data_IF_309339623983
#
_entry.id   IF_309339623983
#
_cell.length_a   1.000
_cell.length_b   1.000
_cell.length_c   1.000
_cell.angle_alpha   90.00
_cell.angle_beta   90.00
_cell.angle_gamma   90.00
#
_symmetry.space_group_name_H-M   'P 1'
#
loop_
_entity.id
_entity.type
_entity.pdbx_description
1 polymer ?
#
# COMPACT_ATOMS: atom_id res chain seq x y z
N UNK A 1 -39.77 -21.04 39.38
CA UNK A 1 -38.95 -21.42 38.65
C UNK A 1 -39.37 -21.68 36.77
N UNK A 2 -40.20 -20.80 36.06
CA UNK A 2 -41.27 -20.98 34.97
C UNK A 2 -39.98 -21.18 33.75
N UNK A 3 -40.29 -22.23 32.77
CA UNK A 3 -39.37 -22.79 32.29
C UNK A 3 -40.13 -21.90 30.83
N UNK A 4 -38.82 -20.97 30.49
CA UNK A 4 -39.20 -20.33 28.95
C UNK A 4 -39.48 -20.60 28.08
N UNK A 5 -40.10 -22.42 28.19
CA UNK A 5 -40.87 -22.68 26.75
C UNK A 5 -42.75 -22.61 27.12
N UNK A 6 -43.07 -22.27 28.23
CA UNK A 6 -44.49 -21.98 28.31
C UNK A 6 -44.82 -20.74 28.46
N UNK A 7 -43.66 -19.67 27.90
CA UNK A 7 -44.09 -18.36 27.52
C UNK A 7 -44.46 -18.38 25.86
N UNK A 8 -43.41 -18.85 25.49
CA UNK A 8 -43.37 -18.68 23.70
C UNK A 8 -45.24 -19.78 23.73
N UNK A 9 -45.29 -20.40 23.99
CA UNK A 9 -46.89 -20.68 23.40
C UNK A 9 -48.15 -20.47 24.18
N UNK A 10 -48.04 -18.92 24.73
CA UNK A 10 -49.12 -18.60 25.30
C UNK A 10 -49.26 -17.35 24.49
N UNK A 11 -48.26 -17.12 23.59
CA UNK A 11 -48.04 -15.67 22.70
C UNK A 11 -48.65 -16.30 21.56
N UNK A 12 -48.92 -17.83 20.97
CA UNK A 12 -49.49 -18.11 19.71
C UNK A 12 -50.86 -18.00 19.61
N UNK A 13 -51.26 -18.01 21.13
CA UNK A 13 -53.13 -18.89 21.09
C UNK A 13 -53.65 -17.25 21.04
N UNK A 14 -53.19 -15.71 20.96
CA UNK A 14 -53.85 -14.98 21.31
C UNK A 14 -54.58 -14.26 20.13
N UNK A 15 -53.64 -14.11 19.14
CA UNK A 15 -53.62 -12.99 17.39
C UNK A 15 -54.52 -14.20 16.26
N UNK A 16 -56.31 -13.91 16.93
CA UNK A 16 -57.35 -14.37 15.75
C UNK A 16 -56.99 -12.45 15.11
N UNK A 17 -56.23 -12.51 14.14
CA UNK A 17 -56.29 -10.93 12.87
C UNK A 17 -56.14 -11.72 11.79
N UNK A 18 -57.56 -11.30 11.20
CA UNK A 18 -57.75 -11.43 9.92
C UNK A 18 -56.92 -11.11 8.62
N UNK A 19 -56.07 -11.97 8.04
CA UNK A 19 -55.49 -11.71 6.68
C UNK A 19 -56.00 -11.24 5.56
N UNK A 20 -55.67 -10.01 6.15
CA UNK A 20 -55.62 -8.97 4.51
C UNK A 20 -53.85 -9.55 3.50
N UNK A 21 -54.37 -10.00 2.48
CA UNK A 21 -53.33 -10.22 1.73
C UNK A 21 -52.48 -8.64 1.39
N UNK A 22 -51.96 -8.32 2.36
CA UNK A 22 -51.00 -7.18 1.96
C UNK A 22 -49.46 -7.79 1.01
N UNK A 23 -49.41 -7.52 -0.16
CA UNK A 23 -48.02 -8.00 -0.83
C UNK A 23 -47.15 -7.26 -0.74
N UNK A 24 -46.62 -8.42 0.54
CA UNK A 24 -45.04 -7.98 1.22
C UNK A 24 -43.99 -8.41 0.12
N UNK A 25 -44.26 -7.76 -1.16
CA UNK A 25 -42.98 -7.00 -2.12
C UNK A 25 -42.04 -6.19 -1.16
N UNK A 26 -41.42 -6.89 -0.24
CA UNK A 26 -40.25 -7.30 -0.15
C UNK A 26 -39.32 -6.78 -1.14
N UNK A 27 -39.49 -5.68 -1.42
CA UNK A 27 -37.76 -5.27 -2.38
C UNK A 27 -36.67 -5.86 -1.34
N UNK A 28 -36.20 -6.65 -2.28
CA UNK A 28 -34.75 -7.12 -1.75
C UNK A 28 -33.74 -6.21 -2.04
N UNK A 29 -33.32 -5.53 -1.02
CA UNK A 29 -32.58 -4.03 -1.32
C UNK A 29 -31.44 -4.61 -1.07
N UNK A 30 -30.79 -5.07 -2.44
CA UNK A 30 -29.67 -5.28 -3.09
C UNK A 30 -28.63 -4.82 -1.85
N UNK A 31 -28.16 -5.62 -0.60
CA UNK A 31 -27.06 -5.52 -0.32
C UNK A 31 -25.74 -4.92 -0.43
N UNK A 32 -25.87 -3.73 0.09
CA UNK A 32 -24.75 -2.83 -0.73
C UNK A 32 -23.36 -3.39 0.06
N UNK A 33 -21.93 -3.61 -0.50
CA UNK A 33 -20.87 -3.89 0.40
C UNK A 33 -19.98 -2.95 0.77
N UNK A 34 -19.97 -2.37 1.86
CA UNK A 34 -19.23 -1.33 1.87
C UNK A 34 -17.82 -1.17 1.75
N UNK A 35 -17.44 -0.76 1.35
CA UNK A 35 -15.70 -0.09 1.39
C UNK A 35 -15.43 0.73 2.33
N UNK A 36 -13.89 0.02 2.63
CA UNK A 36 -13.47 1.57 3.87
C UNK A 36 -11.73 0.78 3.32
N UNK A 37 -10.81 2.44 3.46
CA UNK A 37 -9.81 2.71 3.15
C UNK A 37 -8.83 1.23 4.19
N UNK A 38 -7.36 1.09 3.73
CA UNK A 38 -6.77 0.42 4.67
C UNK A 38 -6.63 0.68 6.34
N UNK A 39 -6.58 2.33 6.66
CA UNK A 39 -6.59 2.79 7.50
C UNK A 39 -7.94 3.08 8.32
N UNK A 40 -9.15 3.06 7.58
CA UNK A 40 -10.01 3.48 8.05
C UNK A 40 -10.93 4.45 8.15
N UNK A 41 -10.12 5.45 7.85
CA UNK A 41 -10.07 6.88 7.42
C UNK A 41 -11.43 7.45 6.17
N UNK A 42 -11.33 6.55 5.21
CA UNK A 42 -12.03 6.59 3.96
C UNK A 42 -12.99 5.65 4.14
N UNK A 43 -14.40 5.84 3.44
CA UNK A 43 -15.71 4.82 3.64
C UNK A 43 -16.32 5.05 2.50
N UNK A 44 -17.44 4.47 1.66
CA UNK A 44 -18.29 4.25 1.02
C UNK A 44 -19.22 3.25 1.10
N UNK A 45 -20.52 3.28 0.21
CA UNK A 45 -21.22 2.51 0.14
C UNK A 45 -22.14 2.12 -1.52
N UNK A 46 -20.61 1.59 -1.99
CA UNK A 46 -20.85 1.62 -3.86
C UNK A 46 -22.02 0.68 -3.99
N UNK A 47 -22.67 1.09 -5.33
CA UNK A 47 -23.66 0.51 -5.85
C UNK A 47 -23.02 -1.51 -6.19
N UNK A 48 -22.22 -1.60 -6.73
CA UNK A 48 -21.17 -2.99 -7.00
C UNK A 48 -19.82 -2.96 -6.68
N UNK A 49 -19.01 -4.46 -6.11
CA UNK A 49 -17.62 -4.10 -6.00
C UNK A 49 -17.79 -5.65 -6.84
N UNK A 50 -16.74 -5.27 -7.66
CA UNK A 50 -16.50 -6.21 -8.63
C UNK A 50 -14.90 -6.35 -8.98
N UNK A 51 -14.33 -7.57 -8.96
CA UNK A 51 -13.18 -8.23 -9.52
C UNK A 51 -13.51 -9.09 -11.00
N UNK A 52 -13.10 -8.57 -11.85
CA UNK A 52 -12.80 -9.25 -13.42
C UNK A 52 -11.77 -9.96 -12.84
N UNK A 53 -11.57 -11.02 -13.42
CA UNK A 53 -10.59 -12.14 -13.64
C UNK A 53 -9.90 -12.41 -14.95
N UNK A 54 -10.36 -11.61 -15.53
CA UNK A 54 -9.71 -11.31 -16.83
C UNK A 54 -9.92 -10.17 -17.29
N UNK A 55 -9.07 -9.31 -18.30
CA UNK A 55 -9.26 -8.05 -19.34
C UNK A 55 -10.03 -8.17 -20.09
N UNK A 56 -10.69 -8.96 -20.73
CA UNK A 56 -11.72 -9.33 -21.73
C UNK A 56 -12.94 -9.05 -20.63
N UNK A 57 -13.31 -9.71 -19.68
CA UNK A 57 -14.25 -9.53 -18.28
C UNK A 57 -14.76 -7.91 -17.90
N UNK A 58 -13.53 -7.76 -18.02
CA UNK A 58 -12.94 -6.08 -17.78
C UNK A 58 -13.20 -5.23 -18.05
N UNK A 59 -13.06 -5.34 -19.95
CA UNK A 59 -13.80 -4.66 -20.61
C UNK A 59 -15.46 -4.86 -21.17
N UNK A 60 -15.92 -5.58 -20.83
CA UNK A 60 -16.95 -6.22 -20.70
C UNK A 60 -17.87 -5.37 -19.92
N UNK A 61 -17.46 -5.29 -18.64
CA UNK A 61 -17.44 -4.84 -17.07
C UNK A 61 -18.12 -2.95 -17.62
N UNK A 62 -16.91 -2.66 -18.17
CA UNK A 62 -16.93 -1.28 -18.49
C UNK A 62 -17.74 -0.57 -19.77
N UNK A 63 -17.86 -1.50 -20.34
CA UNK A 63 -19.09 -1.26 -21.75
C UNK A 63 -20.28 -1.34 -21.33
N UNK A 64 -20.85 -2.31 -20.66
CA UNK A 64 -22.24 -2.12 -19.56
C UNK A 64 -22.14 -1.42 -18.69
N UNK A 65 -21.28 -0.76 -17.72
CA UNK A 65 -21.71 0.13 -16.75
C UNK A 65 -21.81 1.34 -16.79
N UNK A 66 -22.97 1.68 -16.53
CA UNK A 66 -23.24 3.45 -16.30
C UNK A 66 -22.59 3.84 -15.02
N UNK A 67 -22.39 5.01 -15.39
CA UNK A 67 -21.76 5.85 -14.27
C UNK A 67 -20.57 5.58 -13.57
N UNK A 68 -20.07 5.98 -12.43
CA UNK A 68 -18.92 6.40 -12.25
C UNK A 68 -18.44 4.84 -11.76
N UNK A 69 -17.15 4.62 -12.24
CA UNK A 69 -16.08 3.59 -12.01
C UNK A 69 -14.54 4.08 -11.22
N UNK A 70 -14.33 3.47 -10.03
CA UNK A 70 -13.76 3.38 -9.38
C UNK A 70 -12.58 2.64 -9.21
N UNK A 71 -11.47 2.37 -9.41
CA UNK A 71 -10.10 1.62 -9.43
C UNK A 71 -9.84 1.18 -7.89
N UNK A 72 -9.71 0.26 -8.19
CA UNK A 72 -9.07 0.00 -6.33
C UNK A 72 -7.88 -0.69 -5.95
N UNK A 73 -6.76 -0.72 -5.70
CA UNK A 73 -5.85 -1.54 -5.03
C UNK A 73 -6.10 -1.91 -3.90
N UNK A 74 -4.63 -2.13 -3.20
CA UNK A 74 -4.85 -2.10 -1.70
C UNK A 74 -5.85 -1.41 -0.56
N UNK A 75 -6.03 -0.39 -1.08
CA UNK A 75 -6.84 0.79 -0.29
C UNK A 75 -6.05 1.72 0.31
N UNK A 76 -4.25 1.26 0.39
CA UNK A 76 -3.69 2.47 1.57
C UNK A 76 -3.83 3.55 1.11
N UNK A 77 -4.10 3.87 0.30
CA UNK A 77 -4.26 5.82 0.10
C UNK A 77 -5.01 6.50 1.18
N UNK A 78 -4.32 7.65 2.15
CA UNK A 78 -5.08 8.58 2.68
C UNK A 78 -6.14 9.23 2.29
N UNK A 79 -5.79 9.66 0.96
CA UNK A 79 -7.01 10.70 0.21
C UNK A 79 -7.50 9.74 -0.24
N UNK A 80 -8.97 10.44 -0.40
CA UNK A 80 -10.63 10.00 -0.78
C UNK A 80 -10.77 9.78 -2.21
N UNK A 81 -9.11 9.03 -2.85
CA UNK A 81 -9.83 8.74 -4.30
C UNK A 81 -9.97 7.53 -4.56
N UNK A 82 -10.71 6.87 -4.01
CA UNK A 82 -11.50 5.52 -4.38
C UNK A 82 -12.97 5.73 -3.59
N UNK A 83 -13.63 6.54 -3.02
CA UNK A 83 -15.22 6.37 -2.58
C UNK A 83 -15.76 6.92 -3.71
N UNK A 84 -17.07 5.83 -3.68
CA UNK A 84 -17.76 6.12 -4.26
C UNK A 84 -19.27 5.98 -4.58
N UNK A 85 -20.06 6.13 -4.80
CA UNK A 85 -21.38 5.71 -5.19
C UNK A 85 -21.64 4.89 -6.01
N UNK A 86 -21.31 5.03 -7.13
CA UNK A 86 -20.90 3.66 -8.61
C UNK A 86 -20.74 2.43 -7.98
N UNK A 87 -19.65 2.03 -9.06
CA UNK A 87 -19.16 0.84 -9.11
C UNK A 87 -17.26 1.14 -8.57
N UNK A 88 -16.85 0.19 -7.49
CA UNK A 88 -15.13 -0.01 -7.52
C UNK A 88 -15.27 -1.60 -8.27
N UNK A 89 -14.02 -1.39 -8.26
CA UNK A 89 -13.15 -2.63 -9.45
C UNK A 89 -12.12 -2.60 -8.52
N UNK A 90 -11.69 -4.22 -8.81
CA UNK A 90 -10.58 -4.07 -7.62
C UNK A 90 -9.92 -5.37 -8.75
N UNK A 91 -8.83 -5.15 -9.02
CA UNK A 91 -7.42 -6.73 -10.03
C UNK A 91 -7.38 -7.42 -9.20
N UNK A 92 -7.61 -7.53 -8.12
CA UNK A 92 -7.06 -8.47 -7.01
C UNK A 92 -7.04 -10.41 -7.38
N UNK A 93 -7.91 -10.49 -8.87
CA UNK A 93 -7.40 -12.00 -9.45
C UNK A 93 -6.52 -11.83 -10.63
N UNK A 94 -6.02 -10.48 -10.88
CA UNK A 94 -5.27 -10.43 -11.81
C UNK A 94 -3.55 -9.98 -11.45
N UNK A 95 -2.87 -11.48 -11.17
CA UNK A 95 -1.63 -11.25 -10.47
C UNK A 95 -0.79 -11.68 -10.66
N UNK A 96 1.04 -11.59 -10.19
CA UNK A 96 2.16 -11.74 -10.83
C UNK A 96 2.68 -11.43 -11.85
N UNK A 97 3.88 -12.57 -12.08
CA UNK A 97 5.01 -11.74 -13.53
C UNK A 97 3.97 -12.59 -14.41
N UNK A 98 3.77 -11.51 -15.92
CA UNK A 98 2.95 -12.05 -16.73
C UNK A 98 4.14 -12.67 -18.13
N UNK A 99 5.56 -11.65 -18.35
CA UNK A 99 6.60 -11.86 -18.75
C UNK A 99 7.93 -11.21 -18.32
N UNK A 100 9.08 -11.31 -18.76
CA UNK A 100 9.91 -10.76 -18.55
C UNK A 100 11.01 -11.26 -19.87
N UNK A 101 11.77 -10.09 -19.61
CA UNK A 101 12.83 -9.84 -20.77
C UNK A 101 14.45 -9.65 -20.45
N UNK A 102 15.31 -10.78 -20.16
CA UNK A 102 16.15 -10.30 -19.39
C UNK A 102 17.24 -9.67 -20.05
N UNK A 103 17.25 -9.72 -21.56
CA UNK A 103 18.39 -9.00 -21.96
C UNK A 103 18.02 -7.12 -21.74
N UNK A 104 16.90 -6.89 -21.61
CA UNK A 104 16.74 -5.39 -21.45
C UNK A 104 16.71 -4.92 -19.52
N UNK A 105 16.32 -6.41 -18.92
CA UNK A 105 16.10 -6.47 -17.18
C UNK A 105 14.59 -5.42 -17.25
N UNK A 106 13.84 -6.11 -17.41
CA UNK A 106 12.14 -5.50 -18.35
C UNK A 106 11.59 -6.59 -17.71
N UNK A 107 10.30 -6.65 -16.54
CA UNK A 107 9.39 -7.45 -16.30
C UNK A 107 7.98 -6.72 -16.57
N UNK A 108 6.64 -7.74 -17.04
CA UNK A 108 5.47 -7.59 -17.31
C UNK A 108 4.97 -7.99 -15.99
N UNK A 109 4.13 -7.26 -15.77
CA UNK A 109 3.55 -7.63 -14.23
C UNK A 109 2.18 -7.77 -14.27
N UNK A 110 1.11 -8.39 -13.77
CA UNK A 110 -0.18 -8.04 -13.33
C UNK A 110 -0.31 -7.15 -12.52
N UNK A 111 -1.14 -5.74 -12.76
CA UNK A 111 -1.57 -4.56 -11.86
C UNK A 111 -2.01 -4.68 -10.86
N UNK A 112 -2.93 -5.62 -10.57
CA UNK A 112 -3.89 -6.28 -9.18
C UNK A 112 -2.52 -7.05 -8.71
N UNK A 113 -1.05 -7.29 -8.69
CA UNK A 113 -0.21 -7.70 -7.96
C UNK A 113 0.60 -7.11 -6.83
N UNK A 114 0.61 -7.60 -5.38
CA UNK A 114 1.28 -6.78 -4.39
C UNK A 114 2.19 -6.70 -4.40
N UNK A 115 2.96 -5.84 -3.79
CA UNK A 115 4.49 -5.51 -4.23
C UNK A 115 5.38 -6.62 -3.33
N UNK A 116 4.78 -7.06 -2.49
CA UNK A 116 5.55 -8.13 -1.50
C UNK A 116 5.24 -9.45 -2.60
N UNK A 117 4.21 -9.96 -2.71
CA UNK A 117 3.76 -10.79 -3.71
C UNK A 117 4.88 -11.33 -4.66
N UNK A 118 5.82 -10.32 -5.83
CA UNK A 118 6.34 -9.75 -6.67
C UNK A 118 7.49 -10.12 -6.52
N UNK A 119 8.04 -10.11 -5.14
CA UNK A 119 9.29 -10.19 -4.82
C UNK A 119 10.45 -11.74 -5.27
N UNK A 120 9.63 -12.30 -4.67
CA UNK A 120 10.12 -13.97 -5.42
C UNK A 120 10.05 -14.56 -6.51
N UNK A 121 8.74 -13.94 -7.33
CA UNK A 121 8.42 -14.86 -8.41
C UNK A 121 9.71 -13.66 -9.74
N UNK A 122 10.21 -12.75 -8.92
CA UNK A 122 11.31 -11.76 -10.23
C UNK A 122 12.24 -12.34 -9.56
N UNK A 123 13.00 -12.71 -8.57
CA UNK A 123 14.22 -13.34 -8.07
C UNK A 123 14.17 -14.66 -9.05
N UNK A 124 13.88 -15.70 -8.68
CA UNK A 124 13.13 -16.71 -9.34
C UNK A 124 13.68 -16.66 -11.21
N UNK A 125 13.21 -15.28 -11.71
CA UNK A 125 13.42 -15.26 -13.29
C UNK A 125 15.00 -14.40 -13.13
N UNK A 126 15.48 -13.89 -12.13
CA UNK A 126 17.27 -13.77 -12.15
C UNK A 126 16.84 -12.02 -12.36
N UNK A 127 15.91 -11.55 -11.98
CA UNK A 127 15.18 -9.93 -11.82
C UNK A 127 15.00 -9.47 -10.49
N UNK A 128 14.72 -8.59 -10.19
CA UNK A 128 14.62 -7.69 -9.04
C UNK A 128 13.67 -6.17 -9.38
N UNK A 129 13.02 -5.43 -8.65
CA UNK A 129 12.82 -4.24 -8.54
C UNK A 129 13.57 -3.37 -8.16
N UNK A 130 14.33 -2.40 -9.00
CA UNK A 130 15.08 -1.28 -8.59
C UNK A 130 15.14 -0.87 -6.82
N UNK A 131 13.72 -0.39 -6.71
CA UNK A 131 13.62 0.13 -5.67
C UNK A 131 12.29 -0.05 -5.15
N UNK A 132 12.47 -0.16 -3.52
CA UNK A 132 10.96 -0.80 -3.64
C UNK A 132 10.47 0.28 -1.96
N UNK A 133 9.17 0.75 -1.53
CA UNK A 133 8.34 1.28 -0.40
C UNK A 133 8.85 0.68 0.52
N UNK A 134 8.64 1.30 1.94
CA UNK A 134 8.52 0.21 3.08
C UNK A 134 7.37 -0.40 4.06
N UNK A 135 6.38 -0.12 2.80
CA UNK A 135 5.27 -1.06 2.90
C UNK A 135 5.06 -2.01 1.67
N UNK A 136 4.83 -2.99 1.48
CA UNK A 136 5.25 -4.30 0.15
C UNK A 136 3.36 -4.25 -0.36
N UNK A 137 2.42 -3.92 1.01
CA UNK A 137 1.28 -4.33 1.21
C UNK A 137 0.19 -4.18 -0.23
N UNK A 138 0.62 -2.28 -0.92
CA UNK A 138 0.08 -1.84 -1.98
C UNK A 138 0.02 -2.71 -3.49
N UNK A 139 -1.11 -2.34 -3.96
CA UNK A 139 -1.09 -3.14 -5.47
C UNK A 139 -0.25 -2.06 -6.52
N UNK A 140 0.27 -3.18 -7.37
CA UNK A 140 1.41 -2.39 -8.05
C UNK A 140 0.58 -1.30 -8.88
N UNK A 141 -0.49 -1.45 -9.48
CA UNK A 141 -1.26 0.04 -9.89
C UNK A 141 -1.53 1.20 -9.36
N UNK A 142 -1.78 0.70 -8.14
CA UNK A 142 -2.01 1.57 -6.78
C UNK A 142 -0.78 2.56 -6.52
N UNK A 143 0.21 1.46 -6.54
CA UNK A 143 1.81 2.06 -6.13
C UNK A 143 2.41 2.99 -6.82
N UNK A 144 2.18 3.01 -8.48
CA UNK A 144 2.53 3.77 -9.35
C UNK A 144 1.64 5.19 -9.85
N UNK A 145 -0.34 4.95 -9.58
CA UNK A 145 -0.97 6.02 -9.89
C UNK A 145 -0.52 6.99 -8.62
N UNK A 146 -0.24 6.96 -7.68
CA UNK A 146 -0.12 7.59 -6.43
C UNK A 146 1.44 8.00 -6.60
N UNK A 147 2.57 7.91 -6.99
CA UNK A 147 3.85 8.12 -7.35
C UNK A 147 4.34 7.90 -5.72
N UNK A 148 4.30 6.54 -5.15
CA UNK A 148 4.87 5.57 -4.25
C UNK A 148 6.51 5.58 -5.14
N UNK A 149 7.04 5.76 -3.46
CA UNK A 149 8.97 5.57 -3.75
C UNK A 149 8.98 5.12 -2.63
N UNK A 150 10.40 4.80 -2.62
CA UNK A 150 11.27 4.53 -1.57
C UNK A 150 11.97 5.68 -1.27
N UNK A 151 13.48 5.17 -0.73
CA UNK A 151 14.81 5.92 -0.52
C UNK A 151 15.34 6.45 -1.05
N UNK A 152 16.08 7.12 -1.02
CA UNK A 152 17.42 7.21 -2.27
C UNK A 152 17.71 8.01 -3.35
N UNK A 153 18.61 9.41 -3.28
CA UNK A 153 18.93 10.28 -3.80
C UNK A 153 18.79 10.57 -5.55
N UNK A 154 19.35 9.37 -5.52
CA UNK A 154 19.83 8.68 -7.25
C UNK A 154 18.63 8.03 -7.91
N UNK A 155 17.60 7.74 -7.11
CA UNK A 155 16.64 6.85 -7.09
C UNK A 155 15.08 7.50 -7.56
N UNK A 156 13.90 7.55 -8.80
CA UNK A 156 12.96 8.03 -8.88
C UNK A 156 12.06 6.98 -7.94
N UNK A 157 10.50 7.92 -8.28
CA UNK A 157 9.44 7.17 -7.45
C UNK A 157 8.97 5.75 -8.60
N UNK A 158 8.47 5.12 -8.14
CA UNK A 158 7.99 3.61 -8.49
C UNK A 158 7.41 3.83 -10.23
N UNK A 159 6.85 4.93 -10.51
CA UNK A 159 6.55 5.04 -11.57
C UNK A 159 7.25 5.74 -13.01
N UNK A 160 8.46 6.35 -12.14
CA UNK A 160 9.62 6.22 -13.14
C UNK A 160 9.97 5.25 -13.72
N UNK A 161 10.30 4.19 -13.08
CA UNK A 161 10.89 3.11 -13.59
C UNK A 161 9.79 1.77 -14.25
N UNK A 162 8.54 3.05 -14.88
CA UNK A 162 7.88 1.92 -15.68
C UNK A 162 8.37 2.09 -17.00
N UNK A 163 8.23 1.42 -17.70
CA UNK A 163 8.50 1.54 -19.22
C UNK A 163 7.69 1.31 -20.04
N UNK A 164 6.18 0.73 -19.60
CA UNK A 164 5.35 0.30 -20.63
C UNK A 164 3.85 -0.01 -19.68
N UNK A 165 2.65 0.15 -20.41
CA UNK A 165 1.30 0.31 -19.04
C UNK A 165 0.82 -0.48 -20.71
N UNK A 166 -0.48 -1.39 -19.88
CA UNK A 166 -1.64 -1.91 -20.62
C UNK A 166 -2.63 -1.49 -19.96
N UNK A 167 -3.92 -0.74 -20.29
CA UNK A 167 -4.86 -0.34 -19.55
C UNK A 167 -6.37 -0.33 -20.38
N UNK A 168 -7.12 -0.32 -19.59
CA UNK A 168 -8.51 -0.33 -20.57
C UNK A 168 -9.58 0.93 -19.87
N UNK A 169 -10.07 1.71 -21.18
CA UNK A 169 -10.50 3.15 -20.70
C UNK A 169 -11.86 2.72 -20.42
N UNK A 170 -12.77 3.99 -20.31
CA UNK A 170 -14.09 4.16 -19.62
C UNK A 170 -14.76 3.21 -20.98
N UNK A 171 -14.77 3.23 -22.24
CA UNK A 171 -15.25 2.36 -22.89
C UNK A 171 -15.52 1.11 -23.14
N UNK A 172 -14.25 0.49 -22.72
CA UNK A 172 -14.10 -0.65 -22.56
C UNK A 172 -13.04 -1.23 -23.53
N UNK A 173 -11.90 0.07 -23.77
CA UNK A 173 -11.34 0.17 -25.02
C UNK A 173 -9.65 -0.29 -24.36
N UNK A 174 -8.97 -1.53 -25.22
CA UNK A 174 -7.70 -1.78 -24.24
C UNK A 174 -7.30 -0.93 -25.14
N UNK A 175 -5.76 -0.36 -24.78
CA UNK A 175 -5.10 0.24 -25.10
C UNK A 175 -3.39 0.04 -24.27
N UNK A 176 -2.22 -0.39 -25.19
CA UNK A 176 -1.08 -0.42 -25.16
C UNK A 176 -0.51 0.90 -25.57
N UNK A 177 0.74 1.56 -24.15
CA UNK A 177 1.21 2.57 -24.37
C UNK A 177 2.86 2.30 -23.42
N UNK A 178 3.89 3.18 -24.41
CA UNK A 178 4.74 3.05 -24.25
C UNK A 178 6.01 4.56 -24.36
N UNK A 179 6.73 4.61 -24.13
CA UNK A 179 7.39 6.21 -25.17
C UNK A 179 7.57 5.80 -26.43
N UNK A 180 7.12 4.44 -27.06
CA UNK A 180 7.08 4.42 -28.62
C UNK A 180 6.11 4.03 -28.83
N UNK A 181 5.21 3.93 -28.15
CA UNK A 181 3.57 3.77 -28.55
C UNK A 181 2.51 3.85 -27.37
N UNK A 182 1.57 5.34 -28.04
CA UNK A 182 0.91 6.62 -27.36
C UNK A 182 1.68 7.08 -26.57
N UNK A 183 2.78 7.36 -26.84
CA UNK A 183 3.87 8.36 -25.64
C UNK A 183 2.66 9.74 -24.70
N UNK A 184 2.26 10.14 -25.29
CA UNK A 184 1.10 11.26 -24.81
C UNK A 184 0.54 10.33 -23.27
N UNK A 185 -0.26 9.32 -24.25
CA UNK A 185 -1.45 8.60 -22.90
C UNK A 185 -0.32 7.68 -21.65
N UNK A 186 1.30 7.46 -22.22
CA UNK A 186 2.30 7.29 -21.12
C UNK A 186 2.30 8.27 -20.10
N UNK A 187 2.81 8.74 -20.99
CA UNK A 187 3.29 9.89 -19.88
C UNK A 187 2.28 10.20 -18.41
N UNK A 188 1.12 10.19 -19.20
CA UNK A 188 -0.04 10.86 -18.59
C UNK A 188 -0.52 9.73 -17.33
N UNK A 189 -1.26 8.20 -18.22
CA UNK A 189 -1.28 7.18 -17.58
C UNK A 189 0.05 6.78 -15.95
N UNK A 190 0.99 7.16 -15.83
CA UNK A 190 2.14 6.56 -14.94
C UNK A 190 1.57 7.20 -13.62
N UNK A 191 1.09 8.28 -13.56
CA UNK A 191 0.39 8.91 -12.25
C UNK A 191 -0.53 9.69 -12.50
N UNK A 192 -2.04 8.89 -12.87
CA UNK A 192 -2.91 8.94 -13.25
C UNK A 192 -3.86 8.87 -12.19
N UNK A 193 -4.15 8.63 -11.16
CA UNK A 193 -4.91 8.16 -10.23
C UNK A 193 -5.89 7.95 -10.23
N UNK A 194 -5.85 6.62 -11.53
CA UNK A 194 -7.09 6.20 -11.79
C UNK A 194 -7.68 7.02 -12.90
N UNK A 195 -7.66 8.15 -13.48
CA UNK A 195 -8.41 8.81 -14.02
C UNK A 195 -8.44 8.12 -15.23
N UNK A 196 -7.36 7.85 -16.47
CA UNK A 196 -7.50 7.94 -17.40
C UNK A 196 -8.10 6.05 -18.04
N UNK A 197 -8.07 5.42 -17.04
CA UNK A 197 -8.79 4.15 -16.96
C UNK A 197 -7.91 3.36 -15.91
N UNK A 198 -8.59 1.33 -16.67
CA UNK A 198 -8.04 0.89 -14.86
C UNK A 198 -6.54 0.55 -15.87
N UNK A 199 -5.84 0.44 -15.35
CA UNK A 199 -4.33 -0.28 -15.34
C UNK A 199 -4.29 -1.73 -15.33
N UNK A 200 -3.91 -2.69 -16.20
CA UNK A 200 -4.13 -4.06 -15.96
C UNK A 200 -2.95 -4.72 -16.06
N UNK A 201 -1.64 -3.78 -16.96
CA UNK A 201 -0.42 -4.68 -16.66
C UNK A 201 0.45 -3.38 -16.39
N UNK A 202 1.72 -3.64 -16.14
CA UNK A 202 2.82 -2.34 -15.74
C UNK A 202 3.90 -3.90 -16.61
N UNK A 203 4.78 -3.16 -17.33
CA UNK A 203 6.42 -2.98 -17.56
C UNK A 203 7.06 -1.81 -16.76
N UNK A 204 7.87 -2.96 -15.92
CA UNK A 204 9.12 -2.18 -15.01
C UNK A 204 10.40 -2.22 -15.56
N UNK A 205 11.24 -1.34 -15.61
CA UNK A 205 12.25 -1.56 -16.05
C UNK A 205 12.69 -2.54 -14.13
N UNK A 206 13.57 -3.55 -14.40
CA UNK A 206 14.39 -4.07 -13.24
C UNK A 206 15.44 -4.34 -13.17
N UNK A 207 16.48 -4.86 -12.37
CA UNK A 207 17.84 -5.06 -11.91
C UNK A 207 17.96 -7.15 -11.94
N UNK A 208 19.55 -7.60 -11.85
CA UNK A 208 19.30 -8.47 -11.45
C UNK A 208 19.10 -8.66 -9.81
N UNK A 209 19.02 -9.60 -9.26
CA UNK A 209 18.66 -9.89 -7.71
C UNK A 209 19.66 -9.25 -6.77
N UNK A 210 19.50 -8.64 -6.13
CA UNK A 210 20.58 -8.02 -5.34
C UNK A 210 20.12 -8.37 -3.51
N UNK A 211 21.01 -8.40 -2.51
CA UNK A 211 20.91 -7.93 -1.26
C UNK A 211 21.21 -6.94 -0.86
N UNK A 212 20.84 -6.75 0.42
CA UNK A 212 21.01 -5.08 0.94
C UNK A 212 21.30 -5.50 2.19
N UNK A 213 22.12 -4.77 2.72
CA UNK A 213 22.73 -4.19 4.14
C UNK A 213 22.23 -3.31 4.89
N UNK A 214 20.85 -3.45 5.88
CA UNK A 214 20.30 -2.13 6.13
C UNK A 214 20.97 -1.79 7.65
N UNK A 215 21.40 -0.93 8.28
CA UNK A 215 21.30 -0.57 9.40
C UNK A 215 20.77 0.60 10.04
N UNK A 216 20.14 0.31 11.11
CA UNK A 216 19.35 1.28 11.89
C UNK A 216 20.11 1.91 13.11
N UNK A 217 20.58 2.67 12.98
CA UNK A 217 21.26 3.74 14.38
C UNK A 217 20.73 4.61 15.12
N UNK A 218 20.21 4.66 16.40
CA UNK A 218 19.56 5.54 17.92
C UNK A 218 20.37 6.03 17.63
N UNK A 219 20.22 7.79 18.00
CA UNK A 219 21.10 8.60 18.07
C UNK A 219 19.94 10.01 18.47
N UNK A 220 20.84 11.41 18.71
CA UNK A 220 19.84 12.90 19.14
C UNK A 220 19.83 12.84 17.60
N UNK A 221 18.53 13.56 17.68
CA UNK A 221 17.65 14.20 16.56
C UNK A 221 18.74 15.33 16.01
N UNK A 222 19.89 16.04 16.87
CA UNK A 222 20.48 17.03 16.39
C UNK A 222 21.76 16.41 15.31
N UNK A 223 22.59 15.07 16.17
CA UNK A 223 23.31 14.53 15.26
C UNK A 223 22.81 14.09 14.08
N UNK A 224 21.51 13.62 13.93
CA UNK A 224 20.77 12.75 12.60
C UNK A 224 21.05 14.07 11.74
N UNK A 225 20.43 15.34 11.82
CA UNK A 225 20.18 16.54 11.12
C UNK A 225 21.89 17.10 10.51
N UNK A 226 23.11 16.92 11.24
CA UNK A 226 24.31 17.46 11.68
C UNK A 226 24.61 16.21 10.00
N UNK A 227 24.12 15.32 10.17
CA UNK A 227 24.96 14.55 9.13
C UNK A 227 24.28 14.03 8.16
N UNK A 228 22.83 14.06 7.99
CA UNK A 228 21.73 13.90 7.06
C UNK A 228 22.37 14.02 5.53
N UNK A 229 22.70 15.04 5.42
CA UNK A 229 23.27 15.60 3.76
C UNK A 229 24.42 14.65 3.19
N UNK A 230 25.56 14.22 4.62
CA UNK A 230 26.36 13.85 3.68
C UNK A 230 25.96 12.43 3.76
N UNK A 231 24.97 11.57 4.68
CA UNK A 231 24.55 10.04 4.58
C UNK A 231 23.62 10.64 2.98
N UNK A 232 22.85 11.09 2.96
CA UNK A 232 21.78 11.09 1.88
C UNK A 232 22.78 11.12 0.03
N UNK A 233 23.85 11.57 0.94
CA UNK A 233 24.99 11.76 -0.81
C UNK A 233 25.94 10.53 -0.66
N UNK A 234 26.10 9.23 0.29
CA UNK A 234 26.74 8.49 0.60
C UNK A 234 26.58 7.07 0.23
N UNK A 235 25.10 6.95 0.90
CA UNK A 235 24.41 5.83 0.99
C UNK A 235 23.24 5.28 -0.31
N UNK A 236 22.95 4.00 -0.62
CA UNK A 236 22.25 3.84 -1.94
C UNK A 236 21.12 4.02 -1.39
N UNK A 237 20.24 3.89 0.03
CA UNK A 237 18.86 4.21 0.29
C UNK A 237 19.34 5.29 2.10
N UNK A 238 18.67 5.92 2.51
CA UNK A 238 18.80 6.55 3.23
C UNK A 238 17.49 7.47 3.83
N UNK A 239 17.26 7.08 4.94
CA UNK A 239 16.14 7.43 5.60
C UNK A 239 16.29 8.00 6.89
N UNK A 240 15.53 8.87 7.68
CA UNK A 240 15.53 8.84 9.20
C UNK A 240 14.20 9.03 9.59
N UNK A 241 14.03 9.09 11.40
CA UNK A 241 12.62 8.81 11.93
C UNK A 241 12.96 10.09 13.28
N UNK A 242 12.60 11.20 13.39
CA UNK A 242 12.09 12.00 14.72
C UNK A 242 10.94 11.36 15.24
N UNK A 243 11.70 10.88 16.61
CA UNK A 243 10.86 10.62 17.43
C UNK A 243 10.05 12.09 18.33
N UNK A 244 8.61 11.92 18.21
CA UNK A 244 8.38 13.19 18.60
C UNK A 244 8.33 13.26 20.50
N UNK A 245 9.46 14.71 20.60
CA UNK A 245 9.01 14.83 22.47
C UNK A 245 10.07 13.73 22.89
N UNK A 246 11.31 13.39 22.53
CA UNK A 246 12.07 12.31 22.94
C UNK A 246 13.58 13.22 22.40
N UNK A 247 13.63 13.99 21.39
CA UNK A 247 15.08 14.66 21.33
C UNK A 247 15.42 12.92 20.65
N UNK A 248 15.10 12.20 20.34
CA UNK A 248 15.81 11.14 19.51
C UNK A 248 15.45 10.98 18.29
N UNK A 249 16.20 10.12 17.30
CA UNK A 249 15.27 9.28 16.05
C UNK A 249 16.50 8.36 16.08
N UNK A 250 16.43 7.77 14.64
CA UNK A 250 16.94 6.90 14.21
C UNK A 250 17.15 6.61 13.07
N UNK A 251 18.63 6.80 12.11
CA UNK A 251 18.52 6.56 10.73
C UNK A 251 18.63 5.24 10.04
N UNK A 252 18.14 5.01 9.08
CA UNK A 252 17.85 3.93 8.30
C UNK A 252 18.44 3.87 6.94
N UNK A 253 19.82 3.50 6.70
CA UNK A 253 20.43 3.52 5.54
C UNK A 253 20.50 1.80 4.57
N UNK A 254 20.42 1.64 3.33
CA UNK A 254 20.39 0.39 2.96
C UNK A 254 21.63 0.27 1.63
N UNK A 255 22.82 -0.38 1.74
CA UNK A 255 23.47 -0.43 0.93
C UNK A 255 23.75 -1.94 0.47
N UNK A 256 24.22 -2.11 -0.86
CA UNK A 256 24.29 -3.27 -1.43
C UNK A 256 25.74 -4.33 -0.72
N UNK A 257 25.33 -5.11 -0.69
CA UNK A 257 26.31 -6.28 -0.49
C UNK A 257 26.32 -7.71 -0.84
N UNK A 258 27.70 -8.50 -0.45
CA UNK A 258 27.95 -9.30 -0.73
C UNK A 258 27.45 -10.71 0.23
N UNK A 259 27.57 -10.11 1.50
CA UNK A 259 27.91 -10.98 2.59
C UNK A 259 26.32 -11.77 2.68
N UNK A 260 26.74 -12.85 3.43
CA UNK A 260 25.64 -14.01 3.84
C UNK A 260 24.07 -13.11 4.60
N UNK A 261 22.98 -13.48 4.27
CA UNK A 261 21.73 -13.27 4.70
C UNK A 261 21.80 -13.68 6.36
N UNK A 262 21.67 -12.86 7.00
CA UNK A 262 21.61 -12.55 8.36
C UNK A 262 20.79 -12.77 9.25
N UNK A 263 18.88 -12.72 8.41
CA UNK A 263 17.85 -13.67 9.03
C UNK A 263 16.91 -13.43 7.69
N UNK A 264 15.96 -14.38 7.84
CA UNK A 264 14.73 -14.60 7.21
C UNK A 264 13.49 -14.35 8.09
N UNK A 265 13.41 -13.96 8.81
CA UNK A 265 12.79 -13.29 9.67
C UNK A 265 12.24 -12.27 8.76
N UNK A 266 10.77 -11.90 8.78
CA UNK A 266 10.78 -10.29 7.94
C UNK A 266 10.55 -9.43 9.67
N UNK A 267 11.11 -7.87 8.69
CA UNK A 267 11.16 -6.94 10.38
C UNK A 267 9.59 -6.90 10.40
N UNK A 268 9.57 -6.34 12.03
CA UNK A 268 8.46 -6.10 12.86
C UNK A 268 8.22 -4.59 13.02
N UNK A 269 7.62 -4.02 12.07
CA UNK A 269 7.43 -2.42 12.28
C UNK A 269 6.30 -1.91 13.41
N UNK A 270 5.72 -3.32 13.60
CA UNK A 270 4.64 -3.03 14.25
C UNK A 270 4.56 -2.38 15.79
N UNK A 271 5.79 -3.46 16.66
CA UNK A 271 6.21 -3.12 18.17
C UNK A 271 6.73 -1.52 18.97
N UNK A 272 7.61 -0.48 17.70
CA UNK A 272 7.91 0.53 17.80
C UNK A 272 6.27 1.27 17.56
N UNK A 273 5.37 1.19 16.74
CA UNK A 273 4.32 2.07 16.69
C UNK A 273 3.42 1.76 17.69
N UNK A 274 3.27 0.46 18.32
CA UNK A 274 2.51 0.31 19.74
C UNK A 274 2.77 0.73 20.91
N UNK A 275 4.41 0.92 20.83
CA UNK A 275 4.73 1.75 21.64
C UNK A 275 5.05 3.40 22.33
N UNK A 276 5.15 3.54 21.35
CA UNK A 276 4.56 4.91 21.16
C UNK A 276 2.95 5.67 20.69
N UNK A 277 2.13 4.51 21.06
CA UNK A 277 1.13 4.57 21.09
C UNK A 277 0.36 4.63 23.10
N UNK A 278 0.98 3.85 23.26
CA UNK A 278 1.07 4.03 24.24
C UNK A 278 1.40 4.90 25.19
N UNK A 279 3.36 5.57 25.20
CA UNK A 279 3.53 6.20 25.54
C UNK A 279 2.83 7.42 25.54
N UNK A 280 2.26 8.07 24.19
CA UNK A 280 0.67 8.99 23.93
C UNK A 280 0.42 8.46 25.31
N UNK A 281 -0.87 7.42 24.96
CA UNK A 281 -1.93 7.35 26.12
C UNK A 281 -1.31 7.78 27.75
N UNK A 282 -0.58 7.00 28.11
CA UNK A 282 0.07 7.31 29.12
C UNK A 282 0.82 8.70 29.93
N UNK A 283 1.12 8.79 28.98
CA UNK A 283 2.16 10.55 28.95
C UNK A 283 1.66 11.70 28.64
N UNK A 284 0.32 11.45 28.10
CA UNK A 284 -0.01 12.21 27.10
C UNK A 284 -0.73 13.58 28.24
N UNK A 285 -0.49 13.65 29.39
CA UNK A 285 -0.70 14.55 30.27
C UNK A 285 0.26 15.62 30.73
N UNK A 286 1.64 15.50 30.38
CA UNK A 286 2.90 15.94 30.98
C UNK A 286 3.77 15.73 29.81
N UNK A 287 3.99 16.62 28.77
CA UNK A 287 5.00 17.16 27.49
C UNK A 287 6.34 16.22 28.04
N UNK A 288 6.96 17.33 29.54
CA UNK A 288 8.04 17.09 29.99
C UNK A 288 8.67 15.82 30.40
N UNK A 289 7.68 15.57 31.29
CA UNK A 289 7.60 13.61 31.51
C UNK A 289 7.91 13.06 30.57
N UNK A 290 7.42 13.44 29.67
CA UNK A 290 7.00 12.12 27.92
C UNK A 290 8.31 12.16 27.52
N UNK A 291 8.53 13.75 27.42
CA UNK A 291 10.19 13.83 26.92
C UNK A 291 11.53 12.99 27.47
N UNK A 292 11.27 13.57 29.10
CA UNK A 292 11.76 13.02 29.80
C UNK A 292 11.99 11.35 29.91
N UNK A 293 11.07 10.63 29.56
CA UNK A 293 10.90 8.86 29.95
C UNK A 293 11.38 8.29 28.90
N UNK A 294 10.29 8.59 27.63
CA UNK A 294 11.23 8.89 25.91
C UNK A 294 12.26 8.76 25.65
N UNK A 295 12.86 10.00 26.02
CA UNK A 295 14.33 10.08 25.24
C UNK A 295 15.20 9.41 26.28
N UNK A 296 14.86 9.00 27.58
CA UNK A 296 15.53 8.01 28.66
C UNK A 296 16.04 6.81 27.93
N UNK A 297 14.03 6.27 27.38
CA UNK A 297 14.26 4.94 26.62
C UNK A 297 15.02 4.81 25.71
N UNK A 298 14.48 5.65 24.92
CA UNK A 298 15.32 5.63 23.69
C UNK A 298 16.65 5.55 23.07
N UNK A 299 17.60 5.83 24.01
CA UNK A 299 18.92 5.66 24.54
C UNK A 299 19.11 4.26 24.88
N UNK A 300 18.52 3.60 25.72
CA UNK A 300 18.55 2.12 25.57
C UNK A 300 18.51 0.79 24.75
N UNK A 301 17.85 1.58 23.57
CA UNK A 301 18.01 0.86 22.05
C UNK A 301 18.99 0.55 21.33
N UNK A 302 19.03 -0.53 20.93
CA UNK A 302 20.30 -0.98 20.92
C UNK A 302 19.99 -1.23 18.73
N UNK A 303 21.32 -0.74 18.06
CA UNK A 303 21.57 -0.41 16.76
C UNK A 303 21.19 -2.13 16.27
N UNK A 304 20.61 -2.52 15.07
CA UNK A 304 20.40 -2.96 14.29
C UNK A 304 21.02 -3.31 12.95
N UNK A 305 21.80 -4.23 12.75
CA UNK A 305 21.83 -4.74 11.16
C UNK A 305 21.02 -6.10 10.63
N UNK A 306 20.80 -5.70 9.58
CA UNK A 306 19.87 -7.17 8.97
C UNK A 306 20.36 -6.83 7.10
N UNK A 307 20.81 -8.34 6.91
CA UNK A 307 21.28 -8.40 5.56
C UNK A 307 20.15 -9.74 5.32
N UNK A 308 19.15 -9.31 4.30
CA UNK A 308 18.61 -9.71 3.21
C UNK A 308 18.71 -9.45 1.61
N UNK A 309 17.89 -10.29 1.26
CA UNK A 309 17.45 -9.72 -0.29
C UNK A 309 16.66 -8.85 -0.18
N UNK A 310 17.12 -7.88 -1.45
CA UNK A 310 16.40 -6.59 -1.20
C UNK A 310 15.05 -6.27 -1.29
N UNK A 311 14.29 -7.31 -1.60
CA UNK A 311 12.84 -7.02 -1.70
C UNK A 311 12.12 -7.53 -0.19
N UNK A 312 12.64 -8.32 0.29
CA UNK A 312 12.09 -8.40 1.80
C UNK A 312 13.00 -7.20 3.01
N UNK A 313 14.01 -6.62 2.55
CA UNK A 313 15.38 -6.07 3.44
C UNK A 313 14.49 -4.20 3.03
N UNK A 314 13.75 -4.09 2.24
CA UNK A 314 12.72 -2.94 2.05
C UNK A 314 11.91 -2.45 3.09
N UNK A 315 11.08 -3.87 3.05
CA UNK A 315 9.62 -3.83 3.67
C UNK A 315 9.56 -4.44 5.48
N UNK A 316 8.91 -3.79 5.91
CA UNK A 316 8.53 -4.01 7.20
C UNK A 316 7.10 -4.43 7.11
N UNK A 317 6.28 -5.44 8.50
CA UNK A 317 5.27 -5.49 8.46
C UNK A 317 4.40 -4.63 9.27
N UNK A 318 3.68 -4.12 8.93
CA UNK A 318 2.66 -2.82 9.20
C UNK A 318 1.37 -3.26 9.31
N UNK A 319 0.75 -3.91 10.77
CA UNK A 319 -0.88 -4.26 10.93
C UNK A 319 -1.53 -3.34 11.91
N UNK A 320 -0.51 -2.00 12.67
CA UNK A 320 -1.12 -0.97 12.97
C UNK A 320 -1.22 0.11 12.65
N UNK A 321 -2.67 0.31 12.52
CA UNK A 321 -3.27 1.41 11.40
C UNK A 321 -3.20 2.63 11.57
N UNK A 322 -2.84 3.35 10.60
CA UNK A 322 -2.47 5.20 11.14
C UNK A 322 -3.18 5.93 9.83
N UNK A 323 -2.88 7.23 9.84
CA UNK A 323 -2.76 8.45 8.86
C UNK A 323 -1.42 8.95 8.52
N UNK A 324 -0.86 9.03 7.33
CA UNK A 324 -0.44 9.68 6.70
C UNK A 324 0.20 11.02 6.01
N UNK A 325 0.76 11.91 5.84
CA UNK A 325 0.80 13.01 5.16
C UNK A 325 1.93 13.11 4.53
N UNK A 326 2.44 13.11 3.51
CA UNK A 326 3.97 13.16 2.70
C UNK A 326 4.04 15.01 2.21
N UNK A 327 5.23 15.75 2.03
CA UNK A 327 5.11 16.71 1.34
C UNK A 327 6.60 16.25 0.71
N UNK A 328 6.57 16.98 -0.42
CA UNK A 328 8.10 17.17 -1.30
C UNK A 328 8.72 18.73 -0.91
N UNK A 329 9.64 18.43 -0.80
CA UNK A 329 10.37 19.80 -0.61
C UNK A 329 11.55 19.60 -1.67
N UNK A 330 12.61 20.86 -2.16
CA UNK A 330 13.57 21.10 -3.00
C UNK A 330 14.62 20.98 -1.67
N UNK A 331 15.08 19.86 -1.91
CA UNK A 331 16.64 19.78 -1.00
C UNK A 331 17.07 21.25 -0.10
N UNK A 332 17.26 22.36 -0.70
CA UNK A 332 17.49 23.79 -0.42
C UNK A 332 16.81 23.77 0.30
N UNK A 333 15.47 23.48 1.18
CA UNK A 333 14.55 24.15 1.60
C UNK A 333 14.09 23.33 2.71
N UNK A 334 14.85 22.23 2.80
CA UNK A 334 14.85 20.71 4.12
C UNK A 334 15.45 21.24 5.26
#
# INVERSE_FOLDING_TARGET
MIRRRSLLQALVAASGVSALPFPLQAAASERRIPWRNWSGSQRCEPERRIAPDSVEALQALLKDTAGKVRPVGAGHSFSPLVPTDGTIVSLSRLEGVVSHDSSRQQATMWAGSRLGALGQPLEERGQALINMPDIDEQALAGCIATATHGTGAGIGCMSSLVTGLQLVDARGELWECSRENNPELFEAARVSLGALGIITQVTMQTTAPYRLRRESVWQSFDEILALADGMADTHRNFEFFYIPFSGMGFTDVHDLTEEPISTTERMDGNSGVQDLQQARDWLSWSPTVRELILGSYMKTLEDEVVIENSWKNYASERNVRFNEMEYHLPREHG
#
